data_IF_301839836766
#
_entry.id   IF_301839836766
#
_cell.length_a   1.000
_cell.length_b   1.000
_cell.length_c   1.000
_cell.angle_alpha   90.00
_cell.angle_beta   90.00
_cell.angle_gamma   90.00
#
_symmetry.space_group_name_H-M   'P 1'
#
loop_
_entity.id
_entity.type
_entity.pdbx_description
1 polymer ?
#
# COMPACT_ATOMS: atom_id res chain seq x y z
N UNK A 1 -37.21 30.13 -12.31
CA UNK A 1 -37.10 30.60 -13.63
C UNK A 1 -35.82 29.56 -13.73
N UNK A 2 -35.69 29.11 -15.13
CA UNK A 2 -34.79 28.45 -15.60
C UNK A 2 -33.77 29.11 -16.29
N UNK A 3 -32.72 29.03 -15.65
CA UNK A 3 -31.28 29.50 -16.27
C UNK A 3 -31.02 29.32 -17.67
N UNK A 4 -30.08 30.49 -18.34
CA UNK A 4 -29.68 30.53 -19.73
C UNK A 4 -29.32 29.34 -20.49
N UNK A 5 -29.55 28.18 -19.92
CA UNK A 5 -29.19 26.95 -20.80
C UNK A 5 -30.04 25.67 -19.76
N UNK A 6 -30.82 26.07 -19.05
CA UNK A 6 -31.80 24.64 -18.18
C UNK A 6 -31.12 23.94 -17.80
N UNK A 7 -29.87 24.73 -17.02
CA UNK A 7 -29.26 24.14 -15.71
C UNK A 7 -29.91 24.62 -14.76
N UNK A 8 -29.88 23.44 -13.48
CA UNK A 8 -30.68 23.95 -12.14
C UNK A 8 -32.39 23.90 -12.56
N UNK A 9 -32.51 23.50 -13.44
CA UNK A 9 -34.20 23.23 -12.98
C UNK A 9 -34.52 21.76 -12.75
N UNK A 10 -34.64 21.53 -11.14
CA UNK A 10 -35.31 20.50 -10.22
C UNK A 10 -36.43 20.21 -11.02
N UNK A 11 -37.20 20.69 -11.50
CA UNK A 11 -38.18 19.95 -12.29
C UNK A 11 -38.56 18.77 -12.94
N UNK A 12 -37.44 19.10 -13.79
CA UNK A 12 -37.39 18.36 -14.90
C UNK A 12 -36.93 16.69 -14.63
N UNK A 13 -37.63 15.57 -14.56
CA UNK A 13 -37.34 14.36 -14.60
C UNK A 13 -36.20 14.29 -15.25
N UNK A 14 -35.15 13.40 -14.34
CA UNK A 14 -33.70 13.02 -15.53
C UNK A 14 -34.22 12.02 -15.92
N UNK A 15 -33.15 11.88 -17.33
CA UNK A 15 -33.55 11.40 -18.22
C UNK A 15 -33.46 9.87 -17.88
N UNK A 16 -34.59 8.87 -18.12
CA UNK A 16 -35.09 7.64 -17.47
C UNK A 16 -34.50 6.88 -18.42
N UNK A 17 -33.86 5.56 -17.26
CA UNK A 17 -33.04 4.91 -18.27
C UNK A 17 -33.82 3.23 -18.23
N UNK A 18 -33.78 3.01 -19.94
CA UNK A 18 -34.42 1.86 -20.63
C UNK A 18 -34.11 0.72 -19.67
N UNK A 19 -35.41 -0.12 -19.20
CA UNK A 19 -35.23 -1.48 -18.85
C UNK A 19 -34.55 -2.64 -19.28
N UNK A 20 -34.15 -2.33 -21.15
CA UNK A 20 -33.40 -2.82 -21.66
C UNK A 20 -32.08 -2.90 -22.23
N UNK A 21 -31.53 -1.42 -21.22
CA UNK A 21 -30.30 -0.52 -22.15
C UNK A 21 -29.14 -1.79 -22.11
N UNK A 22 -28.38 -1.96 -23.17
CA UNK A 22 -26.76 -2.55 -22.71
C UNK A 22 -26.34 -2.41 -21.27
N UNK A 23 -25.77 -3.44 -20.48
CA UNK A 23 -24.85 -3.55 -19.79
C UNK A 23 -23.24 -2.21 -19.98
N UNK A 24 -23.56 -1.19 -18.95
CA UNK A 24 -22.71 -0.45 -19.40
C UNK A 24 -20.98 -1.34 -19.06
N UNK A 25 -20.00 -0.60 -19.73
CA UNK A 25 -18.99 -1.42 -19.89
C UNK A 25 -18.20 -1.18 -18.27
N UNK A 26 -17.18 -2.41 -17.78
CA UNK A 26 -17.33 -2.29 -16.68
C UNK A 26 -16.15 -1.72 -16.27
N UNK A 27 -15.23 -1.17 -17.63
CA UNK A 27 -14.19 -0.02 -17.68
C UNK A 27 -15.00 1.42 -16.96
N UNK A 28 -16.00 1.71 -17.65
CA UNK A 28 -16.25 3.01 -17.58
C UNK A 28 -17.23 3.37 -16.70
N UNK A 29 -17.76 2.07 -15.37
CA UNK A 29 -18.18 1.30 -14.26
C UNK A 29 -17.27 2.19 -13.23
N UNK A 30 -16.13 1.39 -13.57
CA UNK A 30 -14.43 1.79 -12.67
C UNK A 30 -14.84 2.98 -12.45
N UNK A 31 -14.38 4.17 -13.73
CA UNK A 31 -14.22 5.45 -13.64
C UNK A 31 -15.44 6.25 -12.86
N UNK A 32 -16.67 5.93 -12.83
CA UNK A 32 -18.05 6.54 -12.63
C UNK A 32 -17.84 6.23 -11.17
N UNK A 33 -17.53 4.75 -10.45
CA UNK A 33 -17.29 4.72 -9.08
C UNK A 33 -16.33 5.31 -8.57
N UNK A 34 -14.90 5.36 -9.27
CA UNK A 34 -14.01 6.06 -8.62
C UNK A 34 -14.07 7.59 -8.16
N UNK A 35 -14.84 8.26 -9.79
CA UNK A 35 -14.77 9.43 -9.62
C UNK A 35 -16.04 10.45 -8.45
N UNK A 36 -17.09 9.18 -7.88
CA UNK A 36 -18.08 9.72 -7.08
C UNK A 36 -17.78 9.61 -5.55
N UNK A 37 -17.11 8.27 -5.49
CA UNK A 37 -16.36 7.96 -4.44
C UNK A 37 -15.08 8.40 -4.24
N UNK A 38 -14.54 9.16 -4.94
CA UNK A 38 -13.31 9.80 -4.75
C UNK A 38 -12.49 10.20 -3.57
N UNK A 39 -13.43 11.25 -2.34
CA UNK A 39 -13.64 11.79 -1.27
C UNK A 39 -13.71 10.85 -0.27
N UNK A 40 -14.21 9.46 -0.54
CA UNK A 40 -14.02 8.36 0.27
C UNK A 40 -13.31 7.19 0.16
N UNK A 41 -12.66 7.39 -0.94
CA UNK A 41 -11.32 6.73 -0.85
C UNK A 41 -10.25 7.62 -0.31
N UNK A 42 -10.26 8.68 -0.60
CA UNK A 42 -8.80 9.13 0.75
C UNK A 42 -9.46 9.05 1.66
N UNK A 43 -10.64 9.20 2.16
CA UNK A 43 -10.84 9.05 3.71
C UNK A 43 -10.11 7.49 3.76
N UNK A 44 -10.72 6.76 3.11
CA UNK A 44 -10.03 5.38 3.82
C UNK A 44 -8.88 5.10 3.39
N UNK A 45 -7.82 5.89 2.59
CA UNK A 45 -6.80 5.65 2.82
C UNK A 45 -5.71 6.58 3.93
N UNK A 46 -6.79 7.31 4.40
CA UNK A 46 -6.11 8.53 5.49
C UNK A 46 -6.62 7.22 6.76
N UNK A 47 -7.63 6.42 7.43
CA UNK A 47 -7.71 5.64 7.81
C UNK A 47 -6.67 4.66 7.80
N UNK A 48 -6.30 4.39 6.98
CA UNK A 48 -5.71 2.86 6.64
C UNK A 48 -4.17 3.31 7.02
N UNK A 49 -3.44 4.64 6.74
CA UNK A 49 -2.33 5.49 7.52
C UNK A 49 -2.27 5.67 8.92
N UNK A 50 -3.64 6.07 9.33
CA UNK A 50 -3.84 6.12 11.07
C UNK A 50 -3.86 4.58 11.82
N UNK A 51 -4.41 3.82 10.97
CA UNK A 51 -4.64 2.53 11.57
C UNK A 51 -2.72 2.03 11.71
N UNK A 52 -1.93 2.18 10.55
CA UNK A 52 -0.69 1.85 10.23
C UNK A 52 0.51 2.90 10.92
N UNK A 53 -0.26 3.88 11.59
CA UNK A 53 0.78 4.71 12.23
C UNK A 53 2.31 3.79 13.14
N UNK A 54 1.67 3.02 14.01
CA UNK A 54 2.94 2.11 14.47
C UNK A 54 3.75 1.36 13.42
N UNK A 55 3.42 1.22 12.37
CA UNK A 55 4.19 0.40 11.59
C UNK A 55 4.91 1.45 10.83
N UNK A 56 4.58 2.94 10.77
CA UNK A 56 5.18 3.91 9.95
C UNK A 56 6.53 4.49 11.13
N UNK A 57 6.18 4.38 12.55
CA UNK A 57 6.70 5.01 13.39
C UNK A 57 8.44 3.89 13.24
N UNK A 58 7.53 2.80 13.74
CA UNK A 58 8.54 1.09 13.47
C UNK A 58 9.88 1.35 11.97
N UNK A 59 9.00 2.08 11.00
CA UNK A 59 9.64 1.74 9.71
C UNK A 59 11.06 2.50 10.01
N UNK A 60 10.63 4.31 10.17
CA UNK A 60 11.77 5.68 10.36
C UNK A 60 12.77 4.33 10.87
N UNK A 61 12.27 4.03 11.90
CA UNK A 61 13.72 3.54 13.44
C UNK A 61 14.53 2.61 12.88
N UNK A 62 13.68 1.85 11.67
CA UNK A 62 13.74 0.29 11.74
C UNK A 62 15.11 1.16 10.10
N UNK A 63 14.98 1.99 9.36
CA UNK A 63 15.35 2.35 8.19
C UNK A 63 16.65 3.15 8.47
N UNK A 64 16.66 4.03 9.81
CA UNK A 64 17.61 4.73 10.48
C UNK A 64 18.79 3.32 10.81
N UNK A 65 17.97 2.73 11.44
CA UNK A 65 19.31 1.49 11.99
C UNK A 65 19.90 0.44 10.90
N UNK A 66 18.81 0.49 9.54
CA UNK A 66 19.44 -1.11 8.81
C UNK A 66 20.55 0.45 7.94
N UNK A 67 20.26 1.53 7.84
CA UNK A 67 21.29 2.47 6.86
C UNK A 67 22.97 1.98 7.33
N UNK A 68 22.33 1.92 8.86
CA UNK A 68 23.99 2.32 9.49
C UNK A 68 24.74 1.05 9.41
N UNK A 69 23.90 -0.13 8.99
CA UNK A 69 24.60 -1.69 8.66
C UNK A 69 25.06 -1.64 7.38
N UNK A 70 24.45 -1.05 6.40
CA UNK A 70 24.91 -1.36 4.93
C UNK A 70 25.98 -0.51 4.34
N UNK A 71 26.18 0.77 5.27
CA UNK A 71 26.99 2.13 4.50
C UNK A 71 27.89 2.31 5.98
N UNK A 72 29.43 1.98 5.23
CA UNK A 72 30.23 2.52 5.74
C UNK A 72 29.77 4.18 6.26
N UNK A 73 30.71 4.25 7.37
CA UNK A 73 30.57 5.81 8.48
C UNK A 73 31.14 7.21 7.72
N UNK A 74 32.20 6.52 6.91
CA UNK A 74 32.43 7.94 6.28
C UNK A 74 31.79 8.19 5.16
N UNK A 75 30.47 7.52 4.17
CA UNK A 75 29.72 8.03 3.19
C UNK A 75 28.76 8.95 4.19
N UNK A 76 27.96 8.40 4.85
CA UNK A 76 27.18 8.91 5.82
C UNK A 76 27.83 10.09 6.27
N UNK A 77 29.06 10.81 6.61
CA UNK A 77 29.86 11.85 7.58
C UNK A 77 29.90 12.87 5.74
N UNK A 78 29.87 12.19 4.79
CA UNK A 78 30.02 13.15 3.52
C UNK A 78 28.50 13.70 2.86
N UNK A 79 27.60 13.14 3.38
CA UNK A 79 26.41 13.49 2.81
C UNK A 79 25.61 14.68 3.55
N UNK A 80 26.09 15.42 4.54
CA UNK A 80 25.71 16.70 5.47
C UNK A 80 24.43 16.27 6.43
N UNK A 81 24.56 17.07 7.18
CA UNK A 81 23.91 16.53 8.53
C UNK A 81 22.62 17.09 8.43
N UNK A 82 21.83 16.83 7.42
CA UNK A 82 20.00 17.19 6.97
C UNK A 82 19.65 15.87 7.17
N UNK A 83 18.92 15.65 8.35
CA UNK A 83 18.43 14.24 8.54
C UNK A 83 17.00 14.47 7.44
N UNK A 84 16.92 15.32 6.74
CA UNK A 84 15.49 15.23 5.64
C UNK A 84 16.52 14.66 4.62
N UNK A 85 17.56 14.45 4.59
CA UNK A 85 18.37 14.02 3.40
C UNK A 85 18.91 12.87 3.48
N UNK A 86 19.03 12.30 4.70
CA UNK A 86 19.03 10.75 5.11
C UNK A 86 17.55 9.93 4.98
N UNK A 87 16.73 11.24 5.20
CA UNK A 87 15.00 10.02 5.30
C UNK A 87 14.51 10.37 3.82
N UNK A 88 14.80 11.28 3.08
CA UNK A 88 14.61 11.03 1.57
C UNK A 88 15.08 10.71 0.61
N UNK A 89 17.03 10.16 0.60
CA UNK A 89 17.85 9.48 0.02
C UNK A 89 17.60 7.98 -0.28
N UNK A 90 18.11 7.49 -1.41
CA UNK A 90 17.61 6.11 -2.52
C UNK A 90 16.98 4.86 -1.28
N UNK A 91 17.37 5.07 -0.03
CA UNK A 91 17.24 3.59 0.57
C UNK A 91 16.26 3.81 1.15
N UNK A 92 15.60 5.48 1.72
CA UNK A 92 14.08 5.07 2.19
C UNK A 92 12.97 4.81 1.53
N UNK A 93 12.94 5.48 0.20
CA UNK A 93 11.58 5.19 -0.66
C UNK A 93 12.12 3.51 -1.19
N UNK A 94 12.98 2.72 -1.25
CA UNK A 94 12.93 1.26 -1.47
C UNK A 94 12.95 0.63 -0.11
N UNK A 95 13.24 1.05 1.05
CA UNK A 95 12.64 0.18 2.06
C UNK A 95 11.16 0.27 2.27
N UNK A 96 10.28 1.58 2.40
CA UNK A 96 9.25 1.59 2.49
C UNK A 96 8.30 1.26 1.65
N UNK A 97 9.14 0.63 0.64
CA UNK A 97 8.17 -0.48 -0.12
C UNK A 97 8.14 -2.18 0.29
N UNK A 98 10.04 -2.44 0.94
CA UNK A 98 9.60 -3.81 1.44
C UNK A 98 8.97 -3.92 2.73
N UNK A 99 8.92 -2.29 3.99
CA UNK A 99 9.01 -2.17 4.95
C UNK A 99 7.02 -2.57 5.11
N UNK A 100 6.58 -1.24 4.38
CA UNK A 100 5.54 -1.37 5.12
C UNK A 100 4.28 -1.99 4.38
N UNK A 101 4.55 -2.60 3.96
CA UNK A 101 3.36 -3.59 3.17
C UNK A 101 3.45 -5.21 3.70
N UNK A 102 4.64 -5.75 4.60
CA UNK A 102 4.66 -6.38 5.54
C UNK A 102 4.74 -6.68 6.73
N UNK A 103 4.15 -5.48 7.11
CA UNK A 103 4.80 -5.17 8.90
C UNK A 103 3.22 -5.97 9.42
N UNK A 104 3.68 -6.43 11.09
CA UNK A 104 2.00 -6.95 11.72
C UNK A 104 1.07 -5.82 11.73
N UNK A 105 1.17 -4.76 11.54
CA UNK A 105 -0.12 -3.81 11.72
C UNK A 105 -0.64 -3.57 10.67
N UNK A 106 -0.31 -3.73 9.28
CA UNK A 106 -1.00 -3.60 8.17
C UNK A 106 -1.95 -4.93 8.17
N UNK A 107 -1.71 -6.36 8.14
CA UNK A 107 -2.61 -6.87 7.86
C UNK A 107 -3.99 -6.76 8.55
N UNK A 108 -3.92 -6.42 9.96
CA UNK A 108 -5.80 -6.36 9.78
C UNK A 108 -6.00 -4.76 9.31
N UNK A 109 -5.41 -3.50 9.32
CA UNK A 109 -6.09 -2.34 8.05
C UNK A 109 -6.35 -2.89 6.62
N UNK A 110 -5.65 -3.64 5.91
CA UNK A 110 -5.96 -4.26 4.86
C UNK A 110 -7.33 -4.99 4.63
N UNK A 111 -6.95 -5.74 5.69
CA UNK A 111 -8.88 -6.67 5.81
C UNK A 111 -9.79 -5.93 5.58
N UNK A 112 -9.59 -4.44 6.72
CA UNK A 112 -10.32 -3.36 6.82
C UNK A 112 -11.13 -2.58 5.16
N UNK A 113 -9.86 -2.06 4.85
CA UNK A 113 -9.89 -1.64 3.48
C UNK A 113 -10.24 -2.41 2.55
N UNK A 114 -9.75 -3.46 2.56
CA UNK A 114 -10.32 -4.54 1.07
C UNK A 114 -11.80 -4.54 1.29
N UNK A 115 -12.24 -4.97 2.05
CA UNK A 115 -13.78 -4.92 2.50
C UNK A 115 -14.87 -3.89 2.04
N UNK A 116 -14.43 -2.36 2.71
CA UNK A 116 -14.93 -1.02 1.85
C UNK A 116 -14.53 -0.99 0.42
N UNK A 117 -13.59 -1.18 -0.19
CA UNK A 117 -12.99 -1.18 -1.73
C UNK A 117 -14.12 -2.42 -2.41
N UNK A 118 -14.37 -3.52 -1.81
CA UNK A 118 -15.03 -4.30 -2.40
C UNK A 118 -16.63 -4.16 -2.56
N UNK A 119 -16.75 -3.42 -1.32
CA UNK A 119 -18.27 -3.10 -1.38
C UNK A 119 -18.87 -1.75 -2.33
N UNK A 120 -17.84 -0.73 -2.38
CA UNK A 120 -17.20 -0.16 -3.39
C UNK A 120 -17.51 -0.22 -5.33
N UNK A 121 -17.12 -1.50 -4.94
CA UNK A 121 -17.32 -2.07 -7.05
C UNK A 121 -17.94 -2.96 -6.88
N UNK A 122 -19.23 -3.45 -5.51
CA UNK A 122 -20.17 -3.61 -6.14
C UNK A 122 -21.51 -2.62 -5.91
N UNK A 123 -21.11 -1.18 -6.16
CA UNK A 123 -22.17 -0.52 -5.94
C UNK A 123 -22.94 -0.55 -4.24
N UNK A 124 -22.67 -1.25 -3.36
CA UNK A 124 -23.33 -1.40 -1.94
C UNK A 124 -22.79 -0.30 -0.76
N UNK A 125 -23.75 -0.08 -0.14
CA UNK A 125 -23.24 1.09 0.50
C UNK A 125 -22.22 0.24 2.00
N UNK A 126 -21.31 1.08 2.59
CA UNK A 126 -20.51 0.75 2.98
C UNK A 126 -20.53 2.46 3.96
N UNK A 127 -20.09 2.13 5.18
CA UNK A 127 -20.21 3.24 5.93
C UNK A 127 -18.23 3.01 6.58
N UNK A 128 -17.52 3.83 5.97
CA UNK A 128 -16.03 3.87 6.40
C UNK A 128 -15.60 3.57 7.39
N UNK A 129 -15.84 4.11 8.33
CA UNK A 129 -15.55 4.18 9.52
C UNK A 129 -15.88 2.31 10.67
N UNK A 130 -17.45 2.43 10.62
CA UNK A 130 -17.85 1.84 11.35
C UNK A 130 -17.24 0.05 10.49
N UNK A 131 -17.78 0.11 8.98
CA UNK A 131 -17.41 -1.32 8.35
C UNK A 131 -15.65 -1.75 8.57
N UNK A 132 -15.00 -0.60 8.11
CA UNK A 132 -13.23 -1.10 8.20
C UNK A 132 -13.39 -1.36 9.61
N UNK A 133 -13.46 -0.53 11.22
CA UNK A 133 -12.86 -0.92 12.39
C UNK A 133 -13.79 -2.49 12.35
N UNK A 134 -14.72 -3.07 12.08
CA UNK A 134 -15.80 -3.93 12.32
C UNK A 134 -15.13 -4.73 11.79
N UNK A 135 -14.53 -4.66 10.52
CA UNK A 135 -13.99 -6.22 9.45
C UNK A 135 -12.74 -6.55 10.56
N UNK A 136 -11.83 -5.10 10.42
CA UNK A 136 -10.46 -5.36 10.88
C UNK A 136 -10.24 -5.53 11.91
N UNK A 137 -11.25 -5.66 12.98
CA UNK A 137 -11.57 -6.29 14.19
C UNK A 137 -12.24 -7.94 14.30
N UNK A 138 -13.20 -8.11 13.59
CA UNK A 138 -13.64 -9.51 13.20
C UNK A 138 -12.54 -10.82 12.07
N UNK A 139 -11.59 -10.54 12.03
CA UNK A 139 -10.62 -10.71 10.66
C UNK A 139 -9.16 -10.97 11.56
N UNK A 140 -9.35 -9.87 12.83
CA UNK A 140 -7.71 -9.93 13.27
C UNK A 140 -6.67 -10.55 13.21
N UNK A 141 -7.43 -12.10 13.78
CA UNK A 141 -6.77 -13.17 14.10
C UNK A 141 -5.66 -13.65 13.05
N UNK A 142 -7.22 -13.68 11.68
CA UNK A 142 -6.57 -14.31 10.25
C UNK A 142 -5.75 -13.63 9.70
N UNK A 143 -5.79 -11.85 9.68
CA UNK A 143 -4.56 -10.97 9.49
C UNK A 143 -3.58 -10.64 10.09
N UNK A 144 -3.53 -10.81 11.13
CA UNK A 144 -2.32 -11.18 11.84
C UNK A 144 -1.65 -12.35 11.53
N UNK A 145 -1.62 -13.16 11.62
CA UNK A 145 -1.03 -14.40 10.99
C UNK A 145 -0.42 -14.38 9.66
N UNK A 146 -1.23 -14.13 8.78
CA UNK A 146 -0.88 -13.46 7.62
C UNK A 146 0.17 -12.46 7.42
N UNK A 147 0.13 -11.39 8.52
CA UNK A 147 1.01 -10.33 8.22
C UNK A 147 2.63 -10.52 9.09
N UNK A 148 2.24 -11.93 9.95
CA UNK A 148 3.53 -11.89 10.76
C UNK A 148 4.64 -13.16 9.55
N UNK A 149 3.55 -13.96 8.74
CA UNK A 149 4.42 -14.49 7.67
C UNK A 149 5.01 -13.88 6.65
N UNK A 150 4.28 -12.87 6.51
CA UNK A 150 4.54 -11.69 5.13
C UNK A 150 5.82 -11.40 6.25
N UNK A 151 5.71 -10.78 7.66
CA UNK A 151 7.02 -10.09 8.13
C UNK A 151 8.66 -10.58 8.08
N UNK A 152 8.10 -12.29 8.69
CA UNK A 152 9.10 -12.88 8.95
C UNK A 152 9.89 -13.14 7.25
N UNK A 153 8.82 -13.60 6.25
CA UNK A 153 9.60 -13.57 5.28
C UNK A 153 10.70 -12.24 4.65
N UNK A 154 9.94 -10.81 5.27
CA UNK A 154 10.93 -9.53 4.90
C UNK A 154 11.91 -9.78 5.67
N UNK A 155 11.71 -10.14 6.74
CA UNK A 155 13.44 -10.20 7.40
C UNK A 155 14.16 -11.32 6.88
N UNK A 156 14.15 -12.44 6.26
CA UNK A 156 14.87 -13.41 5.58
C UNK A 156 15.37 -12.96 4.00
N UNK A 157 14.39 -12.52 3.97
CA UNK A 157 15.13 -11.07 2.15
C UNK A 157 16.20 -9.86 2.38
N UNK A 158 15.87 -9.22 3.93
CA UNK A 158 16.60 -8.54 4.67
C UNK A 158 17.47 -8.84 4.91
N UNK A 159 17.99 -10.13 5.52
CA UNK A 159 19.21 -10.90 5.79
C UNK A 159 19.82 -11.23 4.82
N UNK A 160 19.31 -11.75 3.38
CA UNK A 160 19.63 -12.03 2.21
C UNK A 160 20.33 -10.93 1.41
N UNK A 161 19.61 -9.63 1.68
CA UNK A 161 20.38 -8.79 1.05
C UNK A 161 21.73 -8.30 1.89
N UNK A 162 22.08 -7.97 3.06
CA UNK A 162 22.64 -8.16 3.90
C UNK A 162 24.01 -8.78 3.71
N UNK A 163 24.06 -10.18 3.30
CA UNK A 163 24.70 -11.27 3.19
C UNK A 163 25.23 -11.22 1.74
N UNK A 164 24.81 -10.79 0.93
CA UNK A 164 25.21 -10.74 -0.55
C UNK A 164 25.61 -9.16 -0.80
N UNK A 165 25.57 -8.37 -0.16
CA UNK A 165 25.85 -7.03 -0.41
C UNK A 165 27.67 -7.08 0.61
N UNK A 166 28.00 -8.03 1.59
CA UNK A 166 28.97 -8.34 2.24
C UNK A 166 29.92 -9.27 1.86
N UNK A 167 29.80 -10.11 1.00
CA UNK A 167 30.54 -11.01 0.10
C UNK A 167 31.07 -10.78 -1.16
N UNK A 168 32.18 -10.46 -1.13
CA UNK A 168 32.72 -9.78 -2.03
C UNK A 168 33.64 -11.06 -2.77
N UNK A 169 32.77 -11.72 -3.50
CA UNK A 169 33.10 -12.71 -4.66
C UNK A 169 32.81 -12.73 -6.03
N UNK A 170 33.72 -12.18 -7.49
CA UNK A 170 33.37 -11.79 -8.29
C UNK A 170 32.90 -13.38 -9.49
N UNK A 171 32.00 -14.04 -8.90
CA UNK A 171 31.79 -15.22 -9.64
C UNK A 171 30.45 -14.96 -10.36
N UNK A 172 30.50 -15.52 -11.82
CA UNK A 172 28.97 -15.36 -12.47
C UNK A 172 27.82 -16.42 -11.85
N UNK A 173 28.47 -16.88 -11.17
CA UNK A 173 27.38 -17.52 -10.47
C UNK A 173 26.54 -16.65 -8.93
N UNK A 174 27.55 -15.70 -8.16
CA UNK A 174 26.94 -15.25 -7.43
C UNK A 174 25.81 -13.79 -8.03
N UNK A 175 26.54 -13.69 -9.45
CA UNK A 175 25.41 -12.64 -9.80
C UNK A 175 24.25 -13.12 -9.84
N UNK A 176 24.60 -14.14 -10.74
CA UNK A 176 23.17 -15.11 -11.03
C UNK A 176 21.92 -15.07 -9.29
N UNK A 177 22.41 -15.74 -8.61
CA UNK A 177 21.99 -15.57 -7.27
C UNK A 177 21.49 -14.43 -6.81
N UNK A 178 22.07 -13.08 -7.34
CA UNK A 178 21.53 -12.13 -6.74
C UNK A 178 20.46 -11.54 -7.50
N UNK A 179 20.73 -12.13 -8.80
CA UNK A 179 19.56 -11.51 -9.66
C UNK A 179 17.95 -12.11 -9.29
N UNK A 180 18.18 -13.45 -9.29
CA UNK A 180 17.07 -14.10 -8.95
C UNK A 180 16.06 -14.10 -7.37
N UNK A 181 17.09 -12.89 -6.24
CA UNK A 181 16.61 -13.00 -5.36
C UNK A 181 15.93 -11.51 -5.47
N UNK A 182 16.28 -10.18 -6.15
CA UNK A 182 15.34 -9.24 -6.72
C UNK A 182 14.60 -10.04 -7.42
N UNK A 183 14.38 -10.71 -8.25
CA UNK A 183 12.93 -11.26 -8.74
C UNK A 183 12.20 -11.91 -7.74
N UNK A 184 12.89 -12.85 -6.85
CA UNK A 184 12.12 -13.19 -5.94
C UNK A 184 11.26 -12.03 -5.24
N UNK A 185 12.25 -11.44 -4.60
CA UNK A 185 10.86 -10.05 -3.95
C UNK A 185 10.32 -9.39 -5.05
N UNK A 186 10.68 -9.31 -5.86
CA UNK A 186 9.28 -8.97 -6.74
C UNK A 186 8.00 -9.53 -6.50
N UNK A 187 8.07 -11.14 -6.67
CA UNK A 187 6.89 -12.10 -6.38
C UNK A 187 6.55 -11.79 -5.66
N UNK A 188 7.69 -11.35 -4.42
CA UNK A 188 6.71 -11.88 -3.32
C UNK A 188 5.81 -10.55 -2.75
N UNK A 189 6.61 -9.18 -3.43
CA UNK A 189 6.04 -7.98 -3.36
C UNK A 189 4.29 -8.81 -3.95
N UNK A 190 4.27 -8.51 -4.79
CA UNK A 190 2.48 -9.00 -5.87
C UNK A 190 2.07 -9.91 -5.00
N UNK A 191 3.07 -11.25 -4.45
CA UNK A 191 1.61 -11.83 -3.66
C UNK A 191 1.15 -11.29 -2.12
N UNK A 192 2.06 -10.70 -1.52
CA UNK A 192 1.77 -9.93 -0.44
C UNK A 192 0.27 -8.09 -1.09
N UNK A 193 -0.04 -8.20 -2.03
CA UNK A 193 -1.18 -7.32 -2.06
C UNK A 193 -2.44 -7.83 -2.09
N UNK A 194 -2.31 -9.53 -2.06
CA UNK A 194 -3.40 -9.83 -2.05
C UNK A 194 -3.93 -10.83 -1.07
#
# INVERSE_FOLDING_TARGET
MAGFFGLFDFTKEGPGVPKDAPPKSRFIIFFEVLARKFWNIVKINLLFVLFNLPAFLFFVLFTMYYNQLLFPQEVIDNMGGDLLNYLAGFTFPLMLILVCFPLITVGPAQAGMTYVLRNYSREEHAFIWGDFIEKAKNNFKQSMIVSIINTIVTILVMLDFYIYANVKTDNILFTIANSLIIVAVIVFMMMSMY
#
